data_IF_162732272953
#
_entry.id   IF_162732272953
#
_cell.length_a   1.000
_cell.length_b   1.000
_cell.length_c   1.000
_cell.angle_alpha   90.00
_cell.angle_beta   90.00
_cell.angle_gamma   90.00
#
_symmetry.space_group_name_H-M   'P 1'
#
loop_
_entity.id
_entity.type
_entity.pdbx_description
1 polymer ?
#
# COMPACT_ATOMS: atom_id res chain seq x y z
N UNK A 1 13.22 -36.02 2.78
CA UNK A 1 12.17 -35.84 1.77
C UNK A 1 11.41 -34.41 2.34
N UNK A 2 10.69 -34.27 3.63
CA UNK A 2 10.33 -33.31 3.78
C UNK A 2 11.16 -31.70 3.96
N UNK A 3 12.21 -31.79 3.55
CA UNK A 3 13.13 -30.50 3.50
C UNK A 3 11.98 -29.64 2.26
N UNK A 4 12.74 -30.68 1.40
CA UNK A 4 12.02 -30.58 -0.64
C UNK A 4 10.35 -30.18 -0.31
N UNK A 5 9.54 -30.48 0.46
CA UNK A 5 8.13 -30.45 0.22
C UNK A 5 7.78 -29.00 0.97
N UNK A 6 8.65 -28.32 1.96
CA UNK A 6 8.89 -27.31 2.89
C UNK A 6 9.66 -26.58 1.78
N UNK A 7 10.32 -26.37 1.40
CA UNK A 7 10.87 -25.73 0.57
C UNK A 7 9.67 -25.38 -0.86
N UNK A 8 9.53 -26.38 -1.50
CA UNK A 8 8.51 -25.81 -2.85
C UNK A 8 6.95 -25.36 -2.15
N UNK A 9 6.32 -25.65 -0.68
CA UNK A 9 5.39 -24.94 -0.11
C UNK A 9 5.92 -23.45 0.32
N UNK A 10 7.09 -22.90 0.70
CA UNK A 10 7.81 -21.83 0.79
C UNK A 10 7.57 -21.17 0.29
N UNK A 11 8.26 -21.48 -1.43
CA UNK A 11 8.53 -20.97 -2.56
C UNK A 11 7.42 -20.52 -2.71
N UNK A 12 6.07 -21.41 -3.02
CA UNK A 12 5.16 -21.14 -3.00
C UNK A 12 3.82 -20.04 -2.95
N UNK A 13 4.21 -20.06 -1.53
CA UNK A 13 3.42 -19.15 -0.85
C UNK A 13 3.86 -17.50 -1.25
N UNK A 14 5.46 -17.74 -1.07
CA UNK A 14 6.28 -16.05 -1.66
C UNK A 14 5.50 -15.89 -3.28
N UNK A 15 6.17 -16.86 -3.86
CA UNK A 15 5.09 -16.63 -5.59
C UNK A 15 3.97 -16.21 -5.43
N UNK A 16 2.59 -16.68 -4.72
CA UNK A 16 1.57 -16.17 -4.59
C UNK A 16 1.49 -14.93 -4.00
N UNK A 17 1.82 -14.94 -2.89
CA UNK A 17 1.82 -13.13 -2.65
C UNK A 17 2.65 -12.12 -3.62
N UNK A 18 3.64 -12.79 -4.04
CA UNK A 18 4.09 -11.40 -5.04
C UNK A 18 3.44 -11.21 -6.16
N UNK A 19 2.38 -12.10 -7.12
CA UNK A 19 1.57 -11.95 -8.16
C UNK A 19 0.83 -11.61 -7.02
N UNK A 20 0.17 -11.67 -6.46
CA UNK A 20 -1.28 -10.92 -5.44
C UNK A 20 -0.50 -9.52 -5.83
N UNK A 21 0.41 -9.14 -4.89
CA UNK A 21 1.00 -7.65 -5.01
C UNK A 21 0.97 -7.35 -5.97
N UNK A 22 1.75 -7.71 -6.92
CA UNK A 22 1.75 -6.97 -8.60
C UNK A 22 0.32 -6.51 -9.23
N UNK A 23 -1.09 -7.88 -8.83
CA UNK A 23 -2.58 -7.62 -9.49
C UNK A 23 -3.14 -6.18 -8.36
N UNK A 24 -2.08 -5.54 -7.15
CA UNK A 24 -2.70 -4.87 -6.76
C UNK A 24 -3.43 -5.33 -5.71
N UNK A 25 -3.53 -6.75 -5.33
CA UNK A 25 -4.36 -7.60 -4.25
C UNK A 25 -3.35 -7.05 -2.72
N UNK A 26 -3.21 -5.95 -2.92
CA UNK A 26 -2.28 -5.82 -1.38
C UNK A 26 -3.10 -5.98 -0.50
N UNK A 27 -2.87 -6.61 0.34
CA UNK A 27 -3.30 -7.13 1.97
C UNK A 27 -2.66 -5.51 2.52
N UNK A 28 -3.13 -4.38 2.84
CA UNK A 28 -2.17 -3.25 2.47
C UNK A 28 -3.19 -2.26 2.87
N UNK A 29 -3.06 -1.67 3.89
CA UNK A 29 -4.54 -0.34 4.23
C UNK A 29 -4.74 0.69 2.87
N UNK A 30 -5.72 1.42 3.33
CA UNK A 30 -6.47 1.94 2.21
C UNK A 30 -5.25 2.79 1.24
N UNK A 31 -5.23 3.27 -0.64
CA UNK A 31 -4.53 4.03 -1.16
C UNK A 31 -3.73 5.15 -0.47
N UNK A 32 -2.48 5.47 0.04
CA UNK A 32 -2.13 6.32 -0.27
C UNK A 32 -2.43 7.82 -0.73
N UNK A 33 -3.52 8.62 -0.66
CA UNK A 33 -3.52 9.05 -1.38
C UNK A 33 -2.53 10.52 -1.74
N UNK A 34 -2.35 10.30 -2.81
CA UNK A 34 -0.73 11.55 -3.33
C UNK A 34 -1.51 12.72 -2.79
N UNK A 35 -0.48 13.15 -1.77
CA UNK A 35 -1.73 15.00 -1.09
C UNK A 35 -1.01 16.15 -2.74
N UNK A 36 -1.92 17.16 -2.90
CA UNK A 36 -1.20 17.70 -4.02
C UNK A 36 -0.13 18.54 -3.83
N UNK A 37 0.69 18.86 -4.75
CA UNK A 37 2.03 19.75 -4.36
C UNK A 37 2.30 20.73 -3.50
N UNK A 38 1.05 21.53 -3.45
CA UNK A 38 0.77 23.01 -2.70
C UNK A 38 0.78 22.18 -1.45
N UNK A 39 0.28 20.98 -0.81
CA UNK A 39 0.07 20.50 0.56
C UNK A 39 1.90 19.68 0.83
N UNK A 40 2.66 19.96 0.33
CA UNK A 40 4.35 19.47 0.08
C UNK A 40 5.17 20.71 0.14
N UNK A 41 4.61 21.94 -0.71
CA UNK A 41 5.56 23.00 -0.62
C UNK A 41 5.15 23.66 0.75
N UNK A 42 3.82 24.50 0.78
CA UNK A 42 3.56 25.45 1.83
C UNK A 42 3.46 24.73 3.23
N UNK A 43 3.86 23.59 3.61
CA UNK A 43 3.62 22.91 4.92
C UNK A 43 2.00 22.53 4.70
N UNK A 44 1.68 21.53 5.72
CA UNK A 44 0.64 21.23 6.00
C UNK A 44 -0.72 22.19 6.62
N UNK A 45 0.02 23.32 7.26
CA UNK A 45 -0.68 24.47 8.26
C UNK A 45 -1.81 25.27 7.29
N UNK A 46 -1.51 24.99 5.57
CA UNK A 46 -2.36 26.00 4.93
C UNK A 46 -2.80 25.33 4.28
N UNK A 47 -2.59 24.22 4.14
CA UNK A 47 -2.99 22.96 3.37
C UNK A 47 -4.92 22.78 3.71
N UNK A 48 -6.09 23.30 2.94
CA UNK A 48 -7.29 23.06 3.18
C UNK A 48 -7.80 21.58 2.63
N UNK A 49 -8.02 20.64 3.55
CA UNK A 49 -8.18 19.07 2.98
C UNK A 49 -9.60 19.00 2.38
N UNK A 50 -10.08 20.06 3.38
CA UNK A 50 -12.01 19.61 2.66
C UNK A 50 -12.16 20.18 1.45
N UNK A 51 -11.30 20.97 0.54
CA UNK A 51 -11.37 21.24 -0.74
C UNK A 51 -11.14 20.19 -1.61
N UNK A 52 -10.25 19.35 -1.27
CA UNK A 52 -10.05 18.18 -1.47
C UNK A 52 -10.55 16.89 -1.66
N UNK A 53 -11.57 17.06 -1.04
CA UNK A 53 -12.60 15.82 -0.69
C UNK A 53 -11.77 15.11 0.04
N UNK A 54 -10.87 15.21 0.45
CA UNK A 54 -9.68 14.61 1.62
C UNK A 54 -10.72 14.70 3.40
N UNK A 55 -11.14 13.84 3.80
CA UNK A 55 -11.46 13.81 5.43
C UNK A 55 -10.17 13.63 6.51
N UNK A 56 -9.72 14.88 7.15
CA UNK A 56 -8.58 14.61 7.61
C UNK A 56 -9.05 13.54 8.59
N UNK A 57 -7.82 12.60 8.56
CA UNK A 57 -8.31 10.88 9.75
C UNK A 57 -8.89 11.48 10.94
N UNK A 58 -9.52 10.71 10.95
CA UNK A 58 -9.08 10.35 12.85
C UNK A 58 -8.02 8.77 12.65
#
# INVERSE_FOLDING_TARGET
MFKKLYTVLGVGVISLYTVGAMLGWELGTSSRRQLPPDARQNGYRSFHFWHYGLRGGK
#
